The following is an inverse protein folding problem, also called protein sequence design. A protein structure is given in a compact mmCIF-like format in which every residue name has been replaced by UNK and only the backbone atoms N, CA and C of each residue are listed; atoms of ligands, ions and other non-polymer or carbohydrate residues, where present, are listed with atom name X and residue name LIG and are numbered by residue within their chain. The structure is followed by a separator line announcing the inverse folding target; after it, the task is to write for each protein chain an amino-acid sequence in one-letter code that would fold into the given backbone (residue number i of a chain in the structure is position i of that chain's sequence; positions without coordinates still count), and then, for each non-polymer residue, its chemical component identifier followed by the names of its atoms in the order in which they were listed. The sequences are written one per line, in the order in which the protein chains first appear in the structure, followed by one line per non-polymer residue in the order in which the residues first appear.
data_IF_569913322210
#
_entry.id   IF_569913322210
#
_cell.length_a   1.000
_cell.length_b   1.000
_cell.length_c   1.000
_cell.angle_alpha   90.00
_cell.angle_beta   90.00
_cell.angle_gamma   90.00
#
_symmetry.space_group_name_H-M   'P 1'
#
loop_
_entity.id
_entity.type
_entity.pdbx_description
1 polymer ?
#
# COMPACT_ATOMS: atom_id res chain seq x y z
N UNK A 1 -14.95 8.84 -10.62
CA UNK A 1 -13.47 8.93 -9.83
C UNK A 1 -12.23 8.81 -11.17
N UNK A 2 -11.15 9.32 -10.86
CA UNK A 2 -10.32 9.24 -12.31
C UNK A 2 -9.36 8.25 -11.82
N UNK A 3 -7.93 8.59 -12.14
CA UNK A 3 -6.93 8.15 -11.37
C UNK A 3 -6.45 8.29 -10.31
N UNK A 4 -6.24 6.96 -9.40
CA UNK A 4 -5.70 6.96 -8.04
C UNK A 4 -5.57 5.21 -7.67
N UNK A 5 -4.12 5.54 -6.86
CA UNK A 5 -3.92 4.42 -6.74
C UNK A 5 -3.98 4.71 -4.87
N UNK A 6 -4.32 2.93 -4.53
CA UNK A 6 -4.72 2.64 -3.19
C UNK A 6 -3.95 1.74 -2.42
N UNK A 7 -3.27 1.85 -1.41
CA UNK A 7 -2.76 1.27 -0.38
C UNK A 7 -2.61 1.35 0.79
N UNK A 8 -2.80 -0.01 1.30
CA UNK A 8 -3.10 -0.54 2.68
C UNK A 8 -2.27 -1.27 3.32
N UNK A 9 -2.04 -1.60 4.50
CA UNK A 9 -1.05 -2.43 4.79
C UNK A 9 -1.48 -2.95 6.41
N UNK A 10 -1.28 -3.98 6.74
CA UNK A 10 -1.53 -5.27 7.40
C UNK A 10 0.13 -5.91 8.00
N UNK A 11 -0.39 -6.34 9.30
CA UNK A 11 0.85 -6.17 9.87
C UNK A 11 0.29 -7.75 10.93
N UNK A 12 1.17 -9.32 10.90
CA UNK A 12 0.73 -10.04 11.35
C UNK A 12 2.15 -10.69 12.11
N UNK A 13 2.29 -11.34 13.02
CA UNK A 13 3.48 -12.77 13.14
C UNK A 13 4.94 -11.88 12.91
N UNK A 14 4.97 -10.84 13.27
CA UNK A 14 6.14 -10.23 12.70
C UNK A 14 6.58 -9.71 11.21
N UNK A 15 5.37 -9.79 10.59
CA UNK A 15 5.70 -9.77 8.83
C UNK A 15 4.37 -8.73 8.84
N UNK A 16 4.66 -8.16 7.57
CA UNK A 16 4.14 -6.78 6.85
C UNK A 16 3.50 -7.39 5.22
N UNK A 17 2.28 -6.76 5.22
CA UNK A 17 1.79 -6.77 3.84
C UNK A 17 1.08 -5.87 3.22
N UNK A 18 1.21 -5.46 2.27
CA UNK A 18 0.49 -3.93 1.67
C UNK A 18 0.37 -4.58 0.29
N UNK A 19 -1.01 -4.27 0.12
CA UNK A 19 -2.12 -4.40 -0.91
C UNK A 19 -2.25 -3.11 -1.69
N UNK A 20 -1.91 -2.76 -2.74
CA UNK A 20 -2.32 -1.74 -3.66
C UNK A 20 -3.29 -2.27 -4.46
N UNK A 21 -4.26 -1.25 -5.32
CA UNK A 21 -5.24 -1.53 -5.92
C UNK A 21 -4.97 -0.48 -7.38
N UNK A 22 -4.37 -0.49 -8.61
CA UNK A 22 -5.00 0.68 -9.32
C UNK A 22 -5.55 1.33 -10.04
N UNK A 23 -6.24 1.99 -9.88
CA UNK A 23 -7.91 2.72 -10.11
C UNK A 23 -7.38 3.62 -11.88
N UNK A 24 -7.80 3.47 -12.99
CA UNK A 24 -7.97 4.80 -14.03
C UNK A 24 -8.90 4.67 -14.63
N UNK A 25 -8.85 5.70 -14.75
CA UNK A 25 -10.76 6.31 -15.25
C UNK A 25 -11.41 5.49 -14.84
N UNK A 26 -12.00 5.12 -13.93
CA UNK A 26 -12.64 4.95 -12.65
C UNK A 26 -12.88 3.77 -12.05
N UNK A 27 -11.69 2.66 -13.13
CA UNK A 27 -11.89 1.08 -13.50
C UNK A 27 -10.71 0.80 -12.49
N UNK A 28 -10.73 -0.47 -11.50
CA UNK A 28 -10.13 -1.02 -11.34
C UNK A 28 -9.05 -1.74 -12.26
N UNK A 29 -7.65 -1.18 -12.51
CA UNK A 29 -6.52 -1.95 -13.78
C UNK A 29 -5.94 -2.96 -13.21
N UNK A 30 -5.63 -3.26 -11.83
CA UNK A 30 -4.75 -4.04 -11.43
C UNK A 30 -4.60 -3.97 -10.08
N UNK A 31 -3.69 -5.24 -9.28
CA UNK A 31 -3.61 -5.26 -8.19
C UNK A 31 -1.92 -5.87 -7.90
N UNK A 32 -1.63 -5.70 -6.82
CA UNK A 32 -0.05 -5.73 -6.41
C UNK A 32 -0.41 -5.60 -5.10
N UNK A 33 0.78 -7.08 -4.34
CA UNK A 33 0.69 -7.10 -2.84
C UNK A 33 2.15 -7.05 -2.57
N UNK A 34 2.78 -6.44 -1.75
CA UNK A 34 4.00 -6.28 -1.53
C UNK A 34 4.33 -7.00 -0.02
N UNK A 35 5.55 -7.47 -0.01
CA UNK A 35 5.79 -7.66 1.14
C UNK A 35 7.47 -7.79 2.02
N UNK A 36 7.34 -6.20 2.47
CA UNK A 36 8.35 -5.10 2.25
C UNK A 36 9.50 -6.17 3.76
N UNK A 37 10.49 -6.55 3.17
CA UNK A 37 11.37 -6.84 4.28
C UNK A 37 12.13 -6.09 5.46
N UNK A 38 12.99 -6.78 6.35
CA UNK A 38 13.65 -5.79 6.91
C UNK A 38 12.81 -4.47 7.76
N UNK A 39 11.73 -5.00 8.26
CA UNK A 39 10.69 -3.53 8.67
C UNK A 39 10.74 -3.77 10.31
N UNK A 40 11.88 -4.76 10.90
CA UNK A 40 11.22 -5.06 12.38
C UNK A 40 11.19 -3.70 13.59
N UNK A 41 12.37 -2.78 12.98
CA UNK A 41 12.35 -1.61 13.97
C UNK A 41 11.58 -0.33 13.48
N UNK A 42 11.22 -0.76 12.37
CA UNK A 42 10.27 0.42 12.16
C UNK A 42 8.50 0.72 11.97
N UNK A 43 8.30 1.93 12.52
CA UNK A 43 6.93 2.35 12.59
C UNK A 43 6.16 1.70 11.41
N UNK A 44 5.07 1.24 11.42
CA UNK A 44 4.17 0.85 10.18
C UNK A 44 3.86 2.10 9.39
N UNK A 45 4.06 3.13 9.51
CA UNK A 45 3.91 4.29 9.36
C UNK A 45 5.09 4.43 8.03
N UNK A 46 5.91 4.38 8.59
CA UNK A 46 7.18 4.47 7.96
C UNK A 46 7.50 3.43 6.70
N UNK A 47 7.01 1.85 7.23
CA UNK A 47 7.47 1.09 6.22
C UNK A 47 6.03 1.53 5.18
N UNK A 48 5.01 1.61 5.08
CA UNK A 48 4.14 2.06 4.00
C UNK A 48 4.88 3.28 3.15
N UNK A 49 5.34 4.45 3.62
CA UNK A 49 5.91 5.20 3.16
C UNK A 49 7.22 5.26 2.30
N UNK A 50 8.24 3.85 2.77
CA UNK A 50 9.35 3.22 1.84
C UNK A 50 8.45 2.23 0.69
N UNK A 51 7.47 1.58 0.80
CA UNK A 51 6.84 0.79 -0.26
C UNK A 51 6.81 2.60 -1.05
N UNK A 52 5.91 2.95 -0.88
CA UNK A 52 5.01 3.98 -1.74
C UNK A 52 6.45 4.74 -2.59
N UNK A 53 7.36 5.14 -1.92
CA UNK A 53 8.09 5.91 -2.37
C UNK A 53 9.19 4.74 -3.41
N UNK A 54 9.25 3.94 -3.04
CA UNK A 54 9.85 2.73 -3.86
C UNK A 54 9.28 2.37 -5.00
N UNK A 55 8.06 2.43 -5.11
CA UNK A 55 6.97 2.28 -6.10
C UNK A 55 7.43 3.08 -7.02
N UNK A 56 7.27 3.93 -6.56
CA UNK A 56 7.00 5.30 -7.84
C UNK A 56 8.42 5.98 -8.02
N UNK A 57 9.32 5.04 -7.69
CA UNK A 57 10.66 5.17 -8.47
C UNK A 57 10.87 4.57 -9.99
N UNK A 58 10.54 3.47 -9.92
CA UNK A 58 9.69 2.90 -11.17
C UNK A 58 8.29 3.32 -12.34
N UNK A 59 7.59 3.58 -11.49
CA UNK A 59 6.02 3.43 -11.88
C UNK A 59 5.65 5.25 -11.71
N UNK A 60 5.06 5.89 -12.67
CA UNK A 60 5.26 7.44 -12.44
C UNK A 60 3.66 7.62 -11.46
N UNK A 61 3.54 7.97 -10.58
CA UNK A 61 2.84 8.46 -9.48
C UNK A 61 1.17 9.40 -10.05
N UNK A 62 0.17 8.57 -9.90
CA UNK A 62 -1.18 9.54 -10.28
C UNK A 62 -1.39 10.61 -9.78
N UNK A 63 -2.68 11.45 -10.13
CA UNK A 63 -3.17 12.53 -9.45
C UNK A 63 -3.42 12.14 -7.61
N UNK A 64 -3.75 11.20 -7.39
CA UNK A 64 -4.31 10.72 -6.20
C UNK A 64 -3.08 9.66 -5.77
N UNK A 65 -3.42 9.54 -4.53
CA UNK A 65 -2.75 8.54 -3.76
C UNK A 65 -3.86 8.27 -2.31
N UNK A 66 -4.19 6.91 -2.17
CA UNK A 66 -5.11 6.65 -1.04
C UNK A 66 -4.39 5.99 0.17
N UNK A 67 -4.28 5.92 1.40
CA UNK A 67 -3.38 5.19 2.32
C UNK A 67 -4.40 5.13 3.26
N UNK A 68 -4.47 4.02 4.10
CA UNK A 68 -4.77 3.41 5.41
C UNK A 68 -4.34 4.53 6.76
N UNK A 69 -3.69 5.07 6.72
CA UNK A 69 -2.67 5.45 7.67
C UNK A 69 -1.82 6.78 7.06
N UNK A 70 -2.16 8.02 8.09
CA UNK A 70 -1.48 9.04 7.70
C UNK A 70 0.06 8.52 7.64
N UNK A 71 1.06 9.35 6.78
CA UNK A 71 2.52 9.14 6.85
C UNK A 71 3.64 10.07 7.78
N UNK A 72 4.39 9.67 7.63
CA UNK A 72 5.45 10.21 8.36
C UNK A 72 5.70 11.61 7.66
N UNK A 73 5.83 12.73 7.74
CA UNK A 73 6.60 14.05 6.92
C UNK A 73 5.27 13.68 5.27
N UNK A 74 4.65 13.16 5.58
CA UNK A 74 3.82 13.13 4.61
C UNK A 74 3.42 14.23 3.76
N UNK A 75 3.44 15.58 3.75
CA UNK A 75 3.52 16.75 3.08
C UNK A 75 4.84 16.83 2.06
N UNK A 76 6.01 16.33 3.16
CA UNK A 76 6.67 16.41 1.91
C UNK A 76 7.04 14.80 0.84
N UNK A 77 6.33 14.25 1.27
CA UNK A 77 6.57 12.85 0.70
C UNK A 77 5.66 13.28 -0.93
N UNK A 78 4.46 13.75 -0.62
CA UNK A 78 3.55 14.29 -1.24
C UNK A 78 4.38 15.34 -2.51
N UNK A 79 5.17 15.98 -1.62
CA UNK A 79 6.20 17.25 -2.82
C UNK A 79 6.96 16.51 -4.03
N UNK A 80 7.62 15.63 -2.91
CA UNK A 80 8.84 14.89 -3.95
C UNK A 80 8.03 13.84 -4.87
N UNK A 81 6.74 13.12 -4.88
CA UNK A 81 6.13 13.02 -5.96
C UNK A 81 5.66 13.46 -6.83
N UNK A 82 4.86 15.10 -6.39
CA UNK A 82 5.00 16.06 -7.24
C UNK A 82 5.53 16.37 -8.22
N UNK A 83 6.89 16.18 -8.11
CA UNK A 83 8.00 16.84 -9.05
C UNK A 83 8.69 15.97 -9.91
N UNK A 84 8.13 14.09 -9.08
CA UNK A 84 8.83 13.17 -10.02
C UNK A 84 7.35 12.86 -11.56
N UNK A 85 6.62 13.70 -10.87
CA UNK A 85 5.54 13.57 -12.09
C UNK A 85 5.09 14.23 -12.92
N UNK A 86 5.81 15.45 -12.59
CA UNK A 86 5.14 16.75 -13.33
C UNK A 86 3.63 17.54 -12.98
N UNK A 87 3.24 16.72 -12.16
CA UNK A 87 1.77 17.42 -11.97
C UNK A 87 1.88 17.50 -10.33
N UNK A 88 0.55 17.77 -9.55
CA UNK A 88 0.16 17.94 -8.38
C UNK A 88 0.00 16.35 -8.06
N UNK A 89 0.38 15.56 -6.56
CA UNK A 89 -0.19 14.68 -6.26
C UNK A 89 -0.51 14.75 -4.87
N UNK A 90 -1.77 13.83 -4.50
CA UNK A 90 -2.76 14.54 -3.11
C UNK A 90 -2.38 13.19 -2.35
N UNK A 91 -2.08 12.88 -1.33
CA UNK A 91 -2.30 11.87 -0.81
C UNK A 91 -3.02 12.23 0.58
N UNK A 92 -4.13 11.27 0.89
CA UNK A 92 -4.86 11.40 1.53
C UNK A 92 -5.44 9.88 2.29
N UNK A 93 -5.99 9.84 3.21
CA UNK A 93 -6.93 8.99 3.71
C UNK A 93 -8.11 8.69 3.50
N UNK A 94 -8.75 7.97 2.51
CA UNK A 94 -10.79 8.00 2.60
C UNK A 94 -11.54 7.55 3.66
N UNK A 95 -12.43 9.36 3.57
CA UNK A 95 -13.16 9.16 4.88
C UNK A 95 -14.93 9.00 4.65
N UNK A 96 -15.25 8.31 3.18
CA UNK A 96 -16.31 8.35 2.89
C UNK A 96 -16.55 7.41 0.92
N UNK A 97 -17.89 7.11 0.58
CA UNK A 97 -18.07 6.84 -0.63
C UNK A 97 -16.84 5.76 -1.07
N UNK A 98 -17.02 5.79 -2.47
CA UNK A 98 -16.63 4.86 -3.67
C UNK A 98 -14.87 4.59 -2.57
N UNK A 99 -13.98 5.84 -2.34
CA UNK A 99 -13.05 5.48 -2.13
C UNK A 99 -12.48 5.15 -0.86
N UNK A 100 -13.54 4.84 0.15
CA UNK A 100 -13.63 4.41 1.81
C UNK A 100 -13.69 2.77 1.02
N UNK A 101 -15.11 3.08 0.30
CA UNK A 101 -14.96 0.90 0.13
C UNK A 101 -13.89 0.50 0.03
N UNK A 102 -12.98 1.09 -1.24
CA UNK A 102 -12.22 0.37 -1.74
C UNK A 102 -10.97 0.24 -1.01
N UNK A 103 -10.39 1.26 -0.02
CA UNK A 103 -9.92 0.89 1.19
C UNK A 103 -10.00 0.07 1.76
N UNK A 104 -11.22 -0.55 2.55
CA UNK A 104 -12.11 -1.21 3.83
C UNK A 104 -11.36 -2.87 2.61
N UNK A 105 -11.56 -2.66 0.96
CA UNK A 105 -11.53 -4.00 0.34
C UNK A 105 -9.80 -4.05 0.13
N UNK A 106 -9.02 -3.36 0.35
CA UNK A 106 -7.91 -3.21 -0.08
C UNK A 106 -7.15 -3.99 1.10
N UNK A 107 -7.42 -2.93 2.75
CA UNK A 107 -7.35 -3.50 3.62
C UNK A 107 -7.14 -5.44 4.31
N UNK A 108 -8.86 -5.53 3.96
CA UNK A 108 -9.53 -7.10 3.91
C UNK A 108 -7.94 -7.64 3.07
N UNK A 109 -7.90 -7.45 1.95
CA UNK A 109 -6.77 -8.08 1.54
C UNK A 109 -5.43 -8.49 1.47
N UNK A 110 -4.64 -7.04 2.23
CA UNK A 110 -3.64 -7.64 2.56
C UNK A 110 -3.69 -7.97 4.21
N UNK A 111 -4.88 -8.23 4.97
CA UNK A 111 -4.85 -9.09 5.95
C UNK A 111 -4.62 -10.70 5.62
N UNK A 112 -5.72 -11.11 4.06
CA UNK A 112 -5.86 -12.64 3.51
C UNK A 112 -4.74 -12.88 2.84
N UNK A 113 -3.80 -11.85 2.44
CA UNK A 113 -2.41 -12.36 1.48
C UNK A 113 -1.39 -12.12 2.83
N UNK A 114 -1.62 -11.71 3.76
CA UNK A 114 -0.66 -12.01 4.92
C UNK A 114 -0.87 -13.56 5.56
N UNK A 115 -2.30 -13.24 5.82
CA UNK A 115 -2.51 -15.07 6.53
C UNK A 115 -1.95 -16.38 5.75
N UNK A 116 -2.38 -15.85 4.69
CA UNK A 116 -2.04 -17.40 3.59
C UNK A 116 -0.34 -17.02 3.20
N UNK A 117 0.09 -16.54 3.21
CA UNK A 117 1.81 -16.54 3.20
C UNK A 117 2.42 -16.99 4.55
N UNK A 118 1.65 -16.44 5.63
CA UNK A 118 2.03 -16.89 7.14
C UNK A 118 1.46 -18.80 7.13
N UNK A 119 0.69 -18.70 6.66
CA UNK A 119 0.08 -20.41 6.47
C UNK A 119 0.94 -21.60 5.74
N UNK A 120 1.91 -20.89 4.35
CA UNK A 120 2.50 -21.29 3.56
C UNK A 120 3.55 -21.85 4.53
N UNK A 121 4.65 -20.39 5.32
CA UNK A 121 5.54 -20.39 5.35
C UNK A 121 5.29 -21.49 6.81
N UNK A 122 4.53 -21.54 7.63
CA UNK A 122 3.93 -22.50 8.57
C UNK A 122 3.97 -23.84 8.44
N UNK A 123 3.62 -24.26 7.04
CA UNK A 123 3.32 -25.46 6.39
C UNK A 123 4.66 -25.95 6.10
N UNK A 124 5.18 -25.33 5.49
CA UNK A 124 6.72 -25.74 4.74
C UNK A 124 7.56 -26.25 5.95
N UNK A 125 7.71 -25.25 7.05
CA UNK A 125 8.19 -25.18 8.49
C UNK A 125 7.89 -26.94 9.21
N UNK A 126 6.82 -27.72 8.95
CA UNK A 126 6.16 -28.89 9.12
C UNK A 126 6.30 -29.98 8.65
N UNK A 127 6.32 -29.50 6.96
CA UNK A 127 6.88 -30.22 6.11
C UNK A 127 8.16 -30.68 6.74
N UNK A 128 9.26 -29.63 6.09
CA UNK A 128 10.90 -30.08 6.70
C UNK A 128 11.36 -30.69 7.83
N UNK A 129 10.19 -30.55 8.68
CA UNK A 129 10.81 -31.89 10.19
C UNK A 129 10.88 -33.15 9.77
#
# INVERSE_FOLDING_TARGET
MGDADVFALAAKGGQVGVQAFFIRGGQNWGHRTFYPRNTGELEKEEVLSDVLLQFYEEVPPPRTILVDRALPEQDLVAEALCEKAGHGVAISIPQRGTRRKLMQQASRNAVEALERRLAETGTKAKVLR
#
